data_IF_539172831688
#
_entry.id   IF_539172831688
#
_cell.length_a   1.000
_cell.length_b   1.000
_cell.length_c   1.000
_cell.angle_alpha   90.00
_cell.angle_beta   90.00
_cell.angle_gamma   90.00
#
_symmetry.space_group_name_H-M   'P 1'
#
loop_
_entity.id
_entity.type
_entity.pdbx_description
1 polymer ?
#
# COMPACT_ATOMS: atom_id res chain seq x y z
N UNK A 1 -8.26 -19.00 -11.15
CA UNK A 1 -8.82 -18.30 -12.13
C UNK A 1 -9.62 -17.04 -12.17
N UNK A 2 -10.84 -17.62 -11.38
CA UNK A 2 -11.54 -16.66 -11.29
C UNK A 2 -11.16 -15.80 -10.16
N UNK A 3 -10.87 -16.07 -9.14
CA UNK A 3 -9.28 -14.86 -8.27
C UNK A 3 -9.23 -14.12 -9.15
N UNK A 4 -8.61 -14.38 -10.11
CA UNK A 4 -7.74 -13.03 -11.34
C UNK A 4 -8.57 -12.31 -12.08
N UNK A 5 -10.15 -13.40 -12.52
CA UNK A 5 -10.87 -12.16 -13.60
C UNK A 5 -11.21 -10.83 -11.99
N UNK A 6 -11.98 -11.35 -11.02
CA UNK A 6 -12.36 -10.78 -10.38
C UNK A 6 -11.01 -9.58 -9.78
N UNK A 7 -10.10 -9.73 -9.77
CA UNK A 7 -9.13 -8.93 -9.57
C UNK A 7 -9.33 -7.71 -10.71
N UNK A 8 -9.01 -8.60 -11.66
CA UNK A 8 -9.37 -7.72 -13.32
C UNK A 8 -9.86 -6.75 -13.03
N UNK A 9 -11.37 -6.94 -13.00
CA UNK A 9 -12.47 -6.82 -13.05
C UNK A 9 -12.35 -5.44 -12.01
N UNK A 10 -11.87 -5.65 -10.23
CA UNK A 10 -11.93 -4.34 -9.59
C UNK A 10 -10.72 -3.45 -9.79
N UNK A 11 -9.53 -3.76 -10.53
CA UNK A 11 -8.54 -2.99 -11.31
C UNK A 11 -8.89 -2.19 -12.17
N UNK A 12 -9.59 -2.78 -13.30
CA UNK A 12 -10.49 -1.98 -14.07
C UNK A 12 -11.63 -0.88 -13.88
N UNK A 13 -12.40 -1.03 -12.92
CA UNK A 13 -13.10 -0.07 -12.83
C UNK A 13 -13.04 0.54 -11.42
N UNK A 14 -11.42 0.07 -10.74
CA UNK A 14 -10.65 1.71 -10.03
C UNK A 14 -10.06 2.49 -10.80
N UNK A 15 -9.66 1.87 -12.19
CA UNK A 15 -8.47 2.47 -12.82
C UNK A 15 -9.54 3.53 -14.02
N UNK A 16 -10.51 2.82 -14.41
CA UNK A 16 -11.48 4.37 -15.15
C UNK A 16 -12.04 5.14 -14.12
N UNK A 17 -11.95 5.47 -12.63
CA UNK A 17 -12.18 5.93 -12.06
C UNK A 17 -11.05 6.63 -11.78
N UNK A 18 -10.11 6.86 -12.14
CA UNK A 18 -8.53 7.42 -12.05
C UNK A 18 -8.28 7.36 -10.44
N UNK A 19 -8.51 6.06 -9.97
CA UNK A 19 -8.02 5.56 -8.68
C UNK A 19 -6.98 5.08 -8.93
N UNK A 20 -5.86 4.73 -8.43
CA UNK A 20 -4.49 4.24 -8.38
C UNK A 20 -4.97 2.69 -7.65
N UNK A 21 -4.41 1.71 -8.48
CA UNK A 21 -4.52 0.72 -7.73
C UNK A 21 -3.11 -0.08 -7.45
N UNK A 22 -2.54 -0.20 -5.93
CA UNK A 22 -1.70 -1.06 -5.57
C UNK A 22 -1.80 -2.19 -5.77
N UNK A 23 -0.81 -3.05 -6.29
CA UNK A 23 -0.83 -4.67 -6.33
C UNK A 23 0.39 -5.57 -6.04
N UNK A 24 -0.03 -6.31 -4.68
CA UNK A 24 0.86 -6.56 -4.08
C UNK A 24 1.10 -8.17 -5.15
N UNK A 25 2.27 -8.53 -5.39
CA UNK A 25 2.19 -9.74 -5.88
C UNK A 25 3.52 -10.67 -4.93
N UNK A 26 3.27 -11.32 -4.20
CA UNK A 26 4.55 -11.78 -3.48
C UNK A 26 5.35 -11.54 -2.56
N UNK A 27 4.85 -10.85 -1.78
CA UNK A 27 5.69 -10.31 -0.56
C UNK A 27 6.40 -11.31 -0.33
N UNK A 28 6.21 -12.64 -0.09
CA UNK A 28 6.73 -13.41 0.65
C UNK A 28 8.11 -14.25 -0.39
N UNK A 29 8.22 -13.81 -1.79
CA UNK A 29 8.94 -13.97 -2.87
C UNK A 29 8.27 -15.86 -3.32
N UNK A 30 7.13 -16.43 -3.65
CA UNK A 30 6.65 -17.59 -4.00
C UNK A 30 7.44 -17.74 -5.41
N UNK A 31 7.43 -18.60 -6.31
CA UNK A 31 7.82 -18.80 -7.27
C UNK A 31 7.44 -17.61 -8.34
N UNK A 32 9.11 -17.96 -9.19
CA UNK A 32 9.16 -16.15 -9.95
C UNK A 32 7.89 -16.48 -11.21
N UNK A 33 6.84 -16.02 -10.86
CA UNK A 33 5.40 -16.24 -11.73
C UNK A 33 5.76 -15.16 -12.64
N UNK A 34 4.75 -15.03 -13.52
CA UNK A 34 5.07 -14.63 -15.25
C UNK A 34 3.70 -12.86 -14.05
N UNK A 35 3.23 -12.75 -13.34
CA UNK A 35 2.06 -11.80 -12.87
C UNK A 35 1.64 -10.44 -13.71
N UNK A 36 3.22 -9.69 -13.95
CA UNK A 36 2.58 -8.61 -14.92
C UNK A 36 2.37 -9.19 -16.73
N UNK A 37 2.72 -10.80 -17.04
CA UNK A 37 2.70 -10.92 -18.21
C UNK A 37 0.72 -11.24 -17.95
N UNK A 38 0.40 -11.54 -16.67
CA UNK A 38 -0.64 -11.73 -16.64
C UNK A 38 -2.04 -10.72 -16.19
N UNK A 39 -1.15 -9.74 -15.71
CA UNK A 39 -1.62 -8.71 -15.88
C UNK A 39 -2.05 -7.81 -17.13
N UNK A 40 -1.13 -7.88 -17.87
CA UNK A 40 -0.73 -7.42 -19.24
C UNK A 40 -2.07 -8.06 -20.27
N UNK A 41 -2.28 -9.46 -20.21
CA UNK A 41 -2.99 -9.99 -20.97
C UNK A 41 -4.76 -10.09 -20.88
N UNK A 42 -5.10 -9.45 -19.36
CA UNK A 42 -6.30 -9.71 -18.89
C UNK A 42 -6.65 -8.22 -18.89
N UNK A 43 -5.95 -7.14 -19.22
CA UNK A 43 -6.54 -5.92 -18.88
C UNK A 43 -6.61 -5.02 -19.92
N UNK A 44 -8.07 -4.47 -20.20
CA UNK A 44 -8.23 -4.39 -21.62
C UNK A 44 -7.70 -2.86 -21.84
N UNK A 45 -7.84 -2.97 -23.20
CA UNK A 45 -7.36 -1.66 -23.51
C UNK A 45 -7.53 -0.63 -23.61
N UNK A 46 -8.55 -0.18 -22.58
CA UNK A 46 -9.35 1.03 -21.94
C UNK A 46 -8.91 1.16 -21.08
N UNK A 47 -8.11 0.68 -19.93
CA UNK A 47 -7.22 0.74 -18.43
C UNK A 47 -5.82 1.20 -19.11
N UNK A 48 -5.90 2.28 -18.00
CA UNK A 48 -4.62 3.53 -18.38
C UNK A 48 -3.60 2.64 -17.42
N UNK A 49 -2.70 1.94 -17.64
CA UNK A 49 -1.70 1.14 -16.71
C UNK A 49 -0.75 2.22 -15.90
N UNK A 50 -0.89 3.42 -16.07
CA UNK A 50 -0.28 4.52 -14.86
C UNK A 50 -1.01 4.30 -13.64
N UNK A 51 -2.23 4.09 -14.01
CA UNK A 51 -2.86 3.61 -12.18
C UNK A 51 -2.79 2.75 -12.00
N UNK A 52 -1.63 1.95 -12.26
CA UNK A 52 -1.14 0.87 -11.72
C UNK A 52 0.26 0.36 -10.92
N UNK A 53 0.10 0.06 -10.07
CA UNK A 53 1.32 0.19 -9.47
C UNK A 53 1.90 -1.55 -8.56
N UNK A 54 2.22 -2.08 -9.28
CA UNK A 54 2.74 -3.32 -8.79
C UNK A 54 3.64 -3.35 -7.63
N UNK A 55 4.15 -4.19 -6.77
CA UNK A 55 5.20 -4.64 -5.82
C UNK A 55 5.95 -5.56 -6.42
N UNK A 56 7.42 -4.65 -6.08
CA UNK A 56 8.69 -5.89 -6.56
C UNK A 56 9.03 -5.96 -4.95
N UNK A 57 9.61 -7.02 -4.56
CA UNK A 57 10.64 -7.06 -3.36
C UNK A 57 11.97 -8.07 -4.03
N UNK A 58 12.60 -7.55 -2.91
CA UNK A 58 14.17 -8.02 -3.40
C UNK A 58 14.10 -9.96 -2.98
N UNK A 59 13.30 -10.54 -3.24
CA UNK A 59 12.87 -11.86 -2.98
C UNK A 59 12.65 -13.24 -3.92
N UNK A 60 13.67 -12.56 -5.17
CA UNK A 60 13.74 -13.17 -6.16
C UNK A 60 14.74 -12.57 -6.60
N UNK A 61 15.54 -13.99 -7.96
CA UNK A 61 16.76 -13.50 -8.58
C UNK A 61 17.28 -12.08 -9.49
N UNK A 62 18.33 -11.79 -9.12
CA UNK A 62 18.74 -10.23 -9.38
C UNK A 62 18.35 -9.83 -11.19
N UNK A 63 18.43 -10.68 -11.71
CA UNK A 63 17.84 -11.03 -13.25
C UNK A 63 16.51 -10.96 -13.06
N UNK A 64 15.95 -11.44 -12.57
CA UNK A 64 14.11 -11.35 -12.82
C UNK A 64 14.15 -10.07 -12.17
N UNK A 65 14.68 -9.21 -10.76
CA UNK A 65 14.24 -7.91 -10.78
C UNK A 65 14.40 -7.13 -11.32
N UNK A 66 15.14 -6.99 -12.49
CA UNK A 66 15.85 -5.96 -12.74
C UNK A 66 15.07 -5.86 -14.42
N UNK A 67 14.64 -7.05 -14.81
CA UNK A 67 14.00 -7.78 -16.48
C UNK A 67 12.36 -7.11 -16.54
N UNK A 68 11.78 -6.52 -14.76
CA UNK A 68 10.78 -6.63 -14.26
C UNK A 68 10.48 -5.23 -14.17
N UNK A 69 11.28 -5.04 -13.87
CA UNK A 69 11.26 -3.20 -13.78
C UNK A 69 11.43 -2.88 -15.40
N UNK A 70 12.33 -3.65 -15.91
CA UNK A 70 12.38 -3.08 -17.26
C UNK A 70 11.13 -3.22 -17.82
N UNK A 71 10.44 -4.15 -18.01
CA UNK A 71 9.22 -4.40 -18.34
C UNK A 71 7.98 -3.66 -18.51
N UNK A 72 8.04 -3.80 -16.64
CA UNK A 72 6.72 -3.37 -16.44
C UNK A 72 6.74 -1.83 -17.08
N UNK A 73 8.02 -0.76 -17.31
CA UNK A 73 7.86 0.74 -17.83
C UNK A 73 7.56 0.21 -19.67
N UNK A 74 7.88 -0.92 -20.14
CA UNK A 74 7.56 -0.88 -21.56
C UNK A 74 6.56 -1.51 -22.11
N UNK A 75 5.84 -1.80 -20.97
CA UNK A 75 4.44 -2.52 -21.19
C UNK A 75 3.36 -1.17 -20.51
N UNK A 76 4.03 0.07 -20.17
CA UNK A 76 3.22 0.78 -19.86
C UNK A 76 3.01 1.90 -18.63
N UNK A 77 3.21 0.09 -17.39
CA UNK A 77 3.57 0.87 -15.59
C UNK A 77 4.59 1.55 -15.61
N UNK A 78 4.03 2.96 -15.14
CA UNK A 78 4.98 3.84 -14.82
C UNK A 78 5.65 4.43 -13.14
N UNK A 79 5.41 3.00 -12.61
CA UNK A 79 5.23 2.98 -11.18
C UNK A 79 5.50 1.90 -10.65
N UNK A 80 6.62 1.66 -9.69
CA UNK A 80 6.63 0.33 -8.26
C UNK A 80 6.97 0.76 -7.50
N UNK A 81 6.66 0.37 -6.49
CA UNK A 81 6.90 -0.20 -5.25
C UNK A 81 7.87 -0.76 -5.08
N UNK A 82 9.14 -0.88 -4.46
CA UNK A 82 10.09 -1.79 -4.56
C UNK A 82 10.66 -2.11 -2.95
N UNK A 83 10.66 -3.35 -2.33
CA UNK A 83 10.45 -3.21 -0.99
C UNK A 83 11.67 -4.53 -0.88
N UNK A 84 11.78 -4.72 0.42
CA UNK A 84 12.82 -5.85 1.38
C UNK A 84 11.99 -6.75 0.79
N UNK A 85 10.70 -7.41 1.44
CA UNK A 85 9.78 -8.36 1.64
C UNK A 85 10.62 -9.27 2.83
N UNK A 86 9.48 -10.36 2.90
CA UNK A 86 9.71 -10.93 4.99
C UNK A 86 11.01 -11.35 4.74
N UNK A 87 11.95 -11.37 5.97
CA UNK A 87 13.06 -12.16 6.09
C UNK A 87 13.13 -13.64 6.65
N UNK A 88 12.12 -13.82 7.21
CA UNK A 88 11.66 -14.76 8.19
C UNK A 88 11.12 -15.94 7.00
N UNK A 89 10.43 -15.80 6.00
CA UNK A 89 9.46 -16.85 4.98
C UNK A 89 10.16 -16.74 3.74
N UNK A 90 10.03 -17.34 2.64
CA UNK A 90 10.70 -17.60 1.59
C UNK A 90 12.17 -17.60 1.15
N UNK A 91 12.30 -17.04 -0.16
CA UNK A 91 13.83 -17.13 -0.74
C UNK A 91 14.37 -15.70 0.05
N UNK A 92 15.69 -16.28 0.02
CA UNK A 92 16.55 -14.91 0.55
C UNK A 92 16.63 -13.65 0.10
N UNK A 93 16.24 -12.26 0.35
CA UNK A 93 16.55 -11.48 -0.26
C UNK A 93 17.84 -11.45 -1.12
N UNK A 94 17.64 -11.00 -2.28
CA UNK A 94 19.14 -10.90 -2.98
C UNK A 94 20.11 -9.82 -3.51
N UNK A 95 18.96 -8.90 -2.35
CA UNK A 95 20.08 -7.93 -1.80
C UNK A 95 19.45 -7.38 -0.55
N UNK A 96 20.03 -6.63 0.48
CA UNK A 96 19.90 -6.78 1.81
C UNK A 96 18.31 -5.54 2.39
N UNK A 97 18.73 -4.35 1.43
CA UNK A 97 17.52 -3.80 1.65
C UNK A 97 16.38 -3.98 -0.06
N UNK A 98 15.39 -2.67 0.04
CA UNK A 98 14.94 -2.28 -1.17
C UNK A 98 14.99 -0.88 -1.88
N UNK A 99 16.12 -0.60 -0.76
CA UNK A 99 16.79 1.07 -1.11
C UNK A 99 18.11 0.22 -2.54
N UNK A 100 18.59 -0.50 -1.75
CA UNK A 100 19.87 -1.13 -3.03
C UNK A 100 19.22 -1.61 -3.92
N UNK A 101 17.82 -2.52 -4.18
CA UNK A 101 17.41 -2.52 -5.66
C UNK A 101 17.23 -1.52 -6.48
N UNK A 102 16.54 0.06 -5.41
CA UNK A 102 15.96 1.02 -6.52
C UNK A 102 17.32 1.74 -7.29
N UNK A 103 18.14 1.38 -5.95
CA UNK A 103 19.65 2.09 -6.91
C UNK A 103 19.79 1.09 -8.47
N UNK A 104 19.58 0.02 -8.26
CA UNK A 104 20.40 -1.28 -9.12
C UNK A 104 19.13 -0.93 -10.46
N UNK A 105 17.94 -0.80 -10.14
CA UNK A 105 16.82 -0.48 -11.39
C UNK A 105 16.58 1.21 -11.65
N UNK A 106 17.55 2.23 -10.89
CA UNK A 106 17.47 3.42 -11.48
C UNK A 106 18.84 3.22 -12.27
N UNK A 107 19.88 2.92 -12.14
CA UNK A 107 20.86 2.94 -13.52
C UNK A 107 20.17 2.39 -14.75
N UNK A 108 19.63 1.28 -14.67
CA UNK A 108 19.06 0.84 -16.11
C UNK A 108 17.69 1.24 -16.51
N UNK A 109 16.46 1.73 -15.60
CA UNK A 109 15.24 2.46 -16.20
C UNK A 109 15.21 3.90 -15.11
N UNK A 110 15.90 5.18 -15.78
CA UNK A 110 16.16 5.98 -15.21
C UNK A 110 14.81 7.21 -14.65
N UNK A 111 13.46 6.67 -15.72
CA UNK A 111 12.47 7.01 -16.04
C UNK A 111 11.14 6.21 -14.98
N UNK A 112 11.52 5.52 -14.71
CA UNK A 112 10.81 5.08 -13.93
C UNK A 112 10.40 5.31 -12.49
N UNK A 113 9.02 5.84 -12.20
CA UNK A 113 9.11 6.25 -11.05
C UNK A 113 8.86 5.10 -9.52
N UNK A 114 9.44 5.06 -8.64
CA UNK A 114 10.29 4.19 -7.57
C UNK A 114 9.52 4.33 -6.01
N UNK A 115 8.40 3.60 -5.73
CA UNK A 115 8.35 3.96 -4.34
C UNK A 115 8.87 3.61 -3.43
N UNK A 116 9.11 3.51 -1.75
CA UNK A 116 9.51 3.33 -0.91
C UNK A 116 8.31 2.89 0.06
N UNK A 117 8.94 2.70 1.26
CA UNK A 117 8.08 2.19 2.49
C UNK A 117 8.89 2.60 4.04
N UNK A 118 7.41 3.18 4.78
CA UNK A 118 7.80 3.81 5.97
C UNK A 118 6.92 3.13 6.83
N UNK A 119 7.05 2.71 8.43
CA UNK A 119 6.49 2.39 9.32
C UNK A 119 5.47 2.86 10.17
N UNK A 120 4.88 3.84 10.48
CA UNK A 120 4.22 4.56 11.47
C UNK A 120 4.33 4.11 12.80
N UNK A 121 4.44 2.75 12.72
CA UNK A 121 4.20 1.68 14.45
C UNK A 121 5.77 1.84 14.62
N UNK A 122 6.91 2.23 14.16
CA UNK A 122 8.66 2.23 14.41
C UNK A 122 8.71 3.02 14.77
N UNK A 123 9.89 3.28 14.92
CA UNK A 123 11.11 4.37 15.67
C UNK A 123 10.71 5.97 14.84
N UNK A 124 10.10 7.03 15.08
CA UNK A 124 10.02 8.02 13.97
C UNK A 124 11.48 8.59 13.84
N UNK A 125 12.01 8.83 14.15
CA UNK A 125 13.47 9.25 13.33
C UNK A 125 14.11 8.08 12.49
N UNK A 126 14.32 6.97 13.25
CA UNK A 126 14.77 5.75 11.91
C UNK A 126 14.27 5.58 11.02
N UNK A 127 12.82 5.99 10.93
CA UNK A 127 11.69 5.71 9.43
C UNK A 127 11.91 7.01 9.05
N UNK A 128 11.53 7.99 9.57
CA UNK A 128 12.07 9.49 8.31
C UNK A 128 13.39 9.44 7.75
N UNK A 129 14.57 9.03 8.57
CA UNK A 129 16.17 9.19 8.48
C UNK A 129 16.32 7.94 6.93
N UNK A 130 15.41 6.77 7.17
CA UNK A 130 15.68 5.85 5.67
C UNK A 130 15.32 6.66 4.20
N UNK A 131 14.26 7.45 4.51
CA UNK A 131 13.03 8.49 3.47
C UNK A 131 14.10 9.41 3.33
N UNK A 132 14.74 9.73 4.02
CA UNK A 132 15.97 11.24 3.84
C UNK A 132 17.21 10.61 3.08
N UNK A 133 17.90 9.21 3.71
CA UNK A 133 19.10 8.80 2.61
C UNK A 133 19.35 9.24 1.25
N UNK A 134 20.71 9.89 0.83
CA UNK A 134 20.63 9.79 -0.65
C UNK A 134 20.03 9.34 -1.48
N UNK A 135 20.32 7.45 -1.01
CA UNK A 135 20.47 6.43 -1.66
C UNK A 135 19.21 5.73 -1.26
N UNK A 136 18.12 6.46 -0.59
CA UNK A 136 17.11 6.07 -0.87
C UNK A 136 15.95 5.68 -1.91
N UNK A 137 16.53 6.98 -3.00
CA UNK A 137 16.02 6.68 -4.39
C UNK A 137 14.78 6.37 -4.83
N UNK A 138 14.09 6.55 -3.86
CA UNK A 138 12.54 6.37 -3.93
C UNK A 138 12.04 8.21 -4.25
N UNK A 139 10.62 7.58 -4.95
CA UNK A 139 10.21 9.43 -5.54
C UNK A 139 9.19 9.54 -4.74
N UNK A 140 8.17 8.12 -3.67
CA UNK A 140 7.54 8.36 -2.85
C UNK A 140 7.51 7.28 -1.92
N UNK A 141 6.13 7.34 -0.86
CA UNK A 141 6.64 6.28 0.12
C UNK A 141 5.19 5.72 0.23
N UNK A 142 5.07 4.74 0.57
CA UNK A 142 4.17 4.01 1.46
C UNK A 142 4.13 4.12 2.77
N UNK A 143 3.21 4.24 3.65
CA UNK A 143 3.35 3.75 5.03
C UNK A 143 2.56 2.15 4.96
N UNK A 144 3.23 1.55 6.36
CA UNK A 144 2.79 0.35 6.74
C UNK A 144 1.22 1.30 7.29
N UNK A 145 0.24 0.19 7.21
CA UNK A 145 -1.54 0.55 7.39
C UNK A 145 -1.37 0.71 8.80
N UNK A 146 -1.95 1.88 8.72
CA UNK A 146 -2.89 2.32 10.42
C UNK A 146 -4.63 2.15 10.49
N UNK A 147 -5.05 2.99 11.86
CA UNK A 147 -6.24 2.91 11.93
C UNK A 147 -6.62 4.16 13.38
N UNK A 148 -8.01 4.57 12.87
CA UNK A 148 -7.75 5.69 13.74
C UNK A 148 -6.86 5.25 15.04
N UNK A 149 -7.10 4.39 15.68
CA UNK A 149 -6.54 3.93 17.31
C UNK A 149 -5.18 4.00 17.49
N UNK A 150 -4.37 4.22 15.81
CA UNK A 150 -2.82 4.58 15.89
C UNK A 150 -2.63 5.83 16.24
N UNK A 151 -3.38 6.99 16.20
CA UNK A 151 -2.86 8.58 16.35
C UNK A 151 -1.75 8.80 16.78
N UNK A 152 -1.70 8.50 17.70
CA UNK A 152 -0.38 8.80 18.29
C UNK A 152 0.50 8.62 17.41
N UNK A 153 1.15 6.96 17.44
CA UNK A 153 1.91 7.02 16.03
C UNK A 153 2.44 7.27 15.19
N UNK A 154 0.97 8.01 14.42
CA UNK A 154 0.89 8.68 12.96
C UNK A 154 1.51 9.95 13.19
N UNK A 155 0.83 11.05 14.48
CA UNK A 155 1.14 12.17 14.77
C UNK A 155 2.74 12.30 15.29
N UNK A 156 3.37 11.64 15.67
CA UNK A 156 4.42 11.45 16.07
C UNK A 156 5.54 11.24 14.29
N UNK A 157 4.88 10.56 13.47
CA UNK A 157 5.61 10.55 12.26
C UNK A 157 5.59 11.44 11.41
N UNK A 158 4.10 11.67 11.25
CA UNK A 158 3.73 13.28 11.17
C UNK A 158 4.79 14.53 11.40
N UNK A 159 4.92 14.72 12.40
CA UNK A 159 5.67 15.86 13.60
C UNK A 159 7.13 15.53 12.71
N UNK A 160 7.53 14.66 12.93
CA UNK A 160 9.11 14.09 12.96
C UNK A 160 9.49 14.64 11.13
N UNK A 161 8.76 14.30 10.30
CA UNK A 161 8.73 14.43 9.15
C UNK A 161 8.89 15.83 8.80
N UNK A 162 8.16 16.72 9.25
CA UNK A 162 7.64 17.80 9.03
C UNK A 162 8.78 18.67 9.52
N UNK A 163 9.25 18.38 10.80
CA UNK A 163 10.37 18.86 11.63
C UNK A 163 12.06 18.65 10.81
N UNK A 164 12.05 17.20 10.33
CA UNK A 164 13.04 16.93 9.27
C UNK A 164 12.90 17.53 7.70
N UNK A 165 12.19 17.86 7.86
CA UNK A 165 11.63 18.50 6.28
C UNK A 165 11.70 17.66 5.06
N UNK A 166 11.46 16.41 5.28
CA UNK A 166 10.75 15.30 4.32
C UNK A 166 9.89 15.83 3.11
N UNK A 167 10.76 16.28 2.27
CA UNK A 167 10.07 16.71 0.88
C UNK A 167 9.55 15.64 0.06
N UNK A 168 9.39 14.07 0.33
CA UNK A 168 9.29 12.72 0.21
C UNK A 168 7.88 12.86 -0.05
N UNK A 169 6.81 12.98 -1.28
CA UNK A 169 5.25 12.39 -1.29
C UNK A 169 5.30 11.19 -0.73
N UNK A 170 4.07 11.57 0.71
CA UNK A 170 3.77 9.95 1.26
C UNK A 170 2.65 9.45 0.88
N UNK A 171 2.17 8.18 1.12
CA UNK A 171 0.73 7.83 0.66
C UNK A 171 0.49 6.76 2.24
N UNK A 172 -0.51 7.28 3.22
CA UNK A 172 -0.46 6.50 4.10
C UNK A 172 -1.81 5.22 4.00
N UNK A 173 -1.20 4.39 4.74
CA UNK A 173 -2.05 3.14 4.40
C UNK A 173 -3.31 3.10 5.46
N UNK A 174 -4.65 2.59 5.55
CA UNK A 174 -5.52 2.06 6.24
C UNK A 174 -5.47 0.55 5.47
N UNK A 175 -6.29 0.12 6.44
CA UNK A 175 -6.81 -1.38 6.80
C UNK A 175 -8.40 -1.51 6.63
N UNK A 176 -9.05 -1.84 5.71
CA UNK A 176 -10.56 -2.29 5.70
C UNK A 176 -10.80 -3.52 6.75
N UNK A 177 -11.17 -3.30 8.03
CA UNK A 177 -11.31 -4.51 8.87
C UNK A 177 -12.72 -4.74 8.30
N UNK A 178 -13.04 -6.17 8.00
CA UNK A 178 -14.26 -6.48 7.51
C UNK A 178 -15.45 -7.18 8.36
N UNK A 179 -14.80 -7.48 9.61
CA UNK A 179 -16.10 -8.02 10.80
C UNK A 179 -14.86 -7.90 11.70
N UNK A 180 -15.50 -8.08 13.04
CA UNK A 180 -14.68 -8.60 14.43
C UNK A 180 -14.54 -10.03 14.54
N UNK A 181 -14.96 -10.85 13.64
CA UNK A 181 -14.16 -12.29 13.43
C UNK A 181 -12.97 -12.69 14.13
N UNK A 182 -12.57 -12.73 15.82
CA UNK A 182 -11.75 -13.29 16.60
C UNK A 182 -10.54 -13.73 15.97
N UNK A 183 -10.77 -15.18 14.90
CA UNK A 183 -9.86 -15.90 14.39
C UNK A 183 -9.30 -14.78 12.80
N UNK A 184 -10.15 -14.03 12.82
CA UNK A 184 -9.54 -13.41 11.34
C UNK A 184 -8.44 -12.52 11.80
N UNK A 185 -8.92 -11.58 12.83
CA UNK A 185 -8.21 -10.66 13.89
C UNK A 185 -6.88 -11.37 14.29
N UNK A 186 -6.53 -12.07 14.82
CA UNK A 186 -5.85 -13.14 15.28
C UNK A 186 -4.58 -13.22 14.50
N UNK A 187 -5.20 -13.68 13.11
CA UNK A 187 -4.59 -14.22 12.08
C UNK A 187 -3.82 -13.01 11.34
N UNK A 188 -4.53 -11.88 11.39
CA UNK A 188 -3.49 -10.67 10.56
C UNK A 188 -2.73 -10.30 11.54
N UNK A 189 -3.08 -9.74 12.99
CA UNK A 189 -1.61 -10.20 13.74
C UNK A 189 -0.65 -10.29 13.24
N UNK A 190 -0.73 -11.22 13.28
CA UNK A 190 0.87 -12.18 12.40
C UNK A 190 1.34 -11.52 11.88
N UNK A 191 1.15 -10.65 11.20
CA UNK A 191 1.72 -9.97 10.01
C UNK A 191 1.77 -8.18 9.88
N UNK A 192 0.73 -7.64 10.56
CA UNK A 192 0.50 -6.23 10.73
C UNK A 192 -0.14 -6.09 12.19
N UNK A 193 0.30 -4.64 12.89
CA UNK A 193 -0.58 -4.39 14.05
C UNK A 193 -2.12 -4.28 13.63
N UNK A 194 -2.69 -5.27 14.71
CA UNK A 194 -4.32 -5.07 14.72
C UNK A 194 -5.25 -4.63 15.93
N UNK A 195 -5.54 -3.51 16.30
CA UNK A 195 -5.90 -2.99 17.32
C UNK A 195 -7.52 -4.34 17.62
N UNK A 196 -7.01 -5.39 17.93
CA UNK A 196 -8.33 -6.16 17.76
C UNK A 196 -9.69 -5.71 19.14
N UNK A 197 -9.21 -5.41 19.89
CA UNK A 197 -10.03 -5.36 21.34
C UNK A 197 -10.89 -3.97 21.10
N UNK A 198 -10.10 -2.86 20.13
CA UNK A 198 -11.13 -1.92 20.11
C UNK A 198 -11.52 -1.96 19.05
N UNK A 199 -11.48 -2.95 17.71
CA UNK A 199 -12.13 -3.32 16.77
C UNK A 199 -13.51 -4.10 17.12
N UNK A 200 -13.14 -4.97 17.93
CA UNK A 200 -14.51 -5.83 18.17
C UNK A 200 -15.62 -4.73 19.30
N UNK A 201 -14.95 -4.12 20.17
CA UNK A 201 -16.07 -2.84 20.63
C UNK A 201 -16.54 -2.35 19.89
N UNK A 202 -15.99 -1.62 18.51
CA UNK A 202 -16.63 -0.90 17.68
C UNK A 202 -17.57 -1.58 16.97
N UNK A 203 -17.34 -3.10 16.27
CA UNK A 203 -18.74 -3.35 16.01
C UNK A 203 -19.52 -4.10 16.82
N UNK A 204 -19.24 -4.35 18.12
CA UNK A 204 -20.03 -4.97 18.95
C UNK A 204 -21.25 -3.51 19.52
N UNK A 205 -20.45 -2.14 18.64
CA UNK A 205 -21.48 -1.06 19.11
C UNK A 205 -22.24 -0.56 18.24
N UNK A 206 -22.03 -1.58 16.87
CA UNK A 206 -22.69 -1.55 15.53
C UNK A 206 -22.39 -0.36 14.89
N UNK A 207 -20.95 -0.64 14.90
CA UNK A 207 -20.62 0.38 14.20
C UNK A 207 -20.36 -0.69 12.29
N UNK A 208 -20.36 -0.16 11.34
CA UNK A 208 -20.00 -1.28 10.14
C UNK A 208 -18.41 -1.17 9.78
N UNK A 209 -18.04 -1.75 9.17
CA UNK A 209 -16.74 -1.76 8.72
C UNK A 209 -16.60 -0.45 7.59
N UNK A 210 -17.70 0.12 6.78
CA UNK A 210 -17.79 1.34 6.42
C UNK A 210 -17.67 2.67 7.02
N UNK A 211 -17.66 2.49 8.31
CA UNK A 211 -17.62 3.59 9.15
C UNK A 211 -16.42 3.65 9.85
N UNK A 212 -16.05 2.34 10.19
CA UNK A 212 -14.62 2.15 11.11
C UNK A 212 -13.54 2.62 9.94
N UNK A 213 -13.29 2.05 9.48
CA UNK A 213 -12.61 2.42 7.95
C UNK A 213 -12.67 4.05 7.70
N UNK A 214 -13.65 4.91 7.39
CA UNK A 214 -14.28 5.94 7.63
C UNK A 214 -13.11 6.91 8.59
N UNK A 215 -13.22 6.70 9.61
CA UNK A 215 -12.87 6.95 11.11
C UNK A 215 -11.31 7.02 10.81
N UNK A 216 -10.52 5.93 10.43
CA UNK A 216 -9.52 5.83 10.32
C UNK A 216 -9.15 6.89 9.08
N UNK A 217 -9.65 7.29 7.88
CA UNK A 217 -9.44 8.02 6.87
C UNK A 217 -9.39 9.41 7.82
N UNK A 218 -10.53 9.86 8.02
CA UNK A 218 -11.03 11.26 8.87
C UNK A 218 -9.81 11.38 10.03
N UNK A 219 -9.20 11.04 10.31
CA UNK A 219 -8.09 11.09 11.74
C UNK A 219 -6.90 11.40 10.72
N UNK A 220 -6.27 10.26 9.54
CA UNK A 220 -5.12 11.21 9.11
C UNK A 220 -5.66 12.21 7.74
N UNK A 221 -6.76 12.42 7.66
CA UNK A 221 -6.94 14.20 7.25
C UNK A 221 -6.77 14.92 8.03
N UNK A 222 -7.27 14.92 9.41
CA UNK A 222 -6.90 15.84 10.55
C UNK A 222 -5.81 15.97 11.03
N UNK A 223 -5.02 14.98 10.57
CA UNK A 223 -3.59 15.08 10.84
C UNK A 223 -2.63 16.18 9.40
N UNK A 224 -3.57 16.49 8.07
CA UNK A 224 -3.22 16.97 7.33
C UNK A 224 -2.63 15.76 6.15
N UNK A 225 -2.45 14.50 6.09
CA UNK A 225 -2.31 13.43 5.64
C UNK A 225 -3.11 13.68 3.98
N UNK A 226 -2.71 14.17 2.73
CA UNK A 226 -3.37 14.33 1.93
C UNK A 226 -3.55 12.79 1.20
N UNK A 227 -2.59 11.90 0.70
CA UNK A 227 -3.00 10.44 0.08
C UNK A 227 -2.31 9.71 0.74
N UNK A 228 -3.73 8.83 0.64
CA UNK A 228 -4.38 7.39 1.21
C UNK A 228 -4.80 6.54 0.80
N UNK A 229 -4.05 5.15 1.02
CA UNK A 229 -4.85 4.03 -0.19
C UNK A 229 -4.98 2.99 1.17
N UNK A 230 -6.46 2.73 0.94
CA UNK A 230 -7.16 1.22 1.88
C UNK A 230 -7.05 -0.15 0.96
N UNK A 231 -6.16 -0.73 2.27
CA UNK A 231 -6.05 -2.34 1.81
C UNK A 231 -6.88 -3.15 2.36
N UNK A 232 -7.32 -4.42 1.68
CA UNK A 232 -8.16 -5.41 1.82
C UNK A 232 -9.54 -5.23 1.58
N UNK A 233 -10.22 -4.43 0.23
CA UNK A 233 -11.58 -3.89 0.14
C UNK A 233 -11.56 -5.26 -0.84
N UNK A 234 -13.10 -5.63 -0.71
CA UNK A 234 -13.52 -7.02 -1.29
C UNK A 234 -13.46 -6.34 -2.90
N UNK A 235 -12.89 -7.73 -3.56
CA UNK A 235 -12.19 -7.39 -4.83
C UNK A 235 -13.70 -7.14 -5.16
N UNK A 236 -14.64 -8.20 -5.49
CA UNK A 236 -16.23 -7.84 -6.83
C UNK A 236 -16.59 -6.24 -5.88
N UNK A 237 -16.47 -5.45 -5.23
CA UNK A 237 -17.19 -4.45 -4.94
C UNK A 237 -16.80 -3.63 -4.32
N UNK A 238 -14.95 -3.71 -4.87
CA UNK A 238 -14.03 -2.54 -4.46
C UNK A 238 -14.19 -1.54 -4.90
N UNK A 239 -14.65 -1.13 -6.03
CA UNK A 239 -15.27 0.53 -6.21
C UNK A 239 -16.75 0.66 -5.75
N UNK A 240 -17.10 0.00 -5.34
CA UNK A 240 -18.45 0.18 -4.63
C UNK A 240 -18.35 0.75 -3.26
N UNK A 241 -17.43 0.07 -2.54
CA UNK A 241 -17.11 -0.25 -1.10
C UNK A 241 -16.24 0.98 -1.36
N UNK A 242 -15.60 1.46 -1.78
CA UNK A 242 -14.27 2.59 -1.56
C UNK A 242 -15.17 3.84 -1.74
N UNK A 243 -16.31 3.77 -2.61
CA UNK A 243 -17.17 4.95 -2.64
C UNK A 243 -17.96 4.88 -1.49
N UNK A 244 -18.74 3.87 -0.70
CA UNK A 244 -19.52 4.26 0.38
C UNK A 244 -18.25 4.61 1.64
N UNK A 245 -17.19 4.15 1.51
CA UNK A 245 -16.47 4.69 2.73
C UNK A 245 -16.07 6.42 2.06
N UNK A 246 -16.09 6.79 1.39
CA UNK A 246 -15.13 8.04 0.17
C UNK A 246 -16.87 8.70 1.53
N UNK A 247 -18.02 8.60 1.08
CA UNK A 247 -19.28 8.98 0.91
C UNK A 247 -19.11 9.51 2.39
N UNK A 248 -18.79 8.53 3.65
CA UNK A 248 -19.07 8.29 4.96
C UNK A 248 -18.28 9.17 5.10
N UNK A 249 -16.75 9.21 5.08
CA UNK A 249 -15.66 10.38 5.62
C UNK A 249 -15.89 11.69 5.03
N UNK A 250 -17.07 11.94 4.18
CA UNK A 250 -17.51 13.26 3.55
C UNK A 250 -19.10 13.61 4.60
N UNK A 251 -19.26 13.06 4.76
CA UNK A 251 -20.49 12.81 5.77
C UNK A 251 -20.30 13.64 7.40
N UNK A 252 -19.15 12.53 7.55
CA UNK A 252 -18.64 13.12 8.97
C UNK A 252 -18.16 14.18 9.00
N UNK A 253 -17.08 14.69 8.10
CA UNK A 253 -16.89 16.32 8.24
C UNK A 253 -17.68 17.20 8.20
N UNK A 254 -18.44 16.87 8.45
CA UNK A 254 -20.01 18.18 8.09
C UNK A 254 -20.71 18.14 9.03
N UNK A 255 -20.14 17.12 10.37
CA UNK A 255 -20.95 16.88 11.34
C UNK A 255 -19.88 17.81 12.54
N UNK A 256 -18.21 17.99 12.49
CA UNK A 256 -17.61 18.42 13.19
C UNK A 256 -17.52 19.49 13.51
N UNK A 257 -17.53 20.28 14.55
CA UNK A 257 -18.22 21.63 15.02
C UNK A 257 -16.49 22.65 14.64
#
# INVERSE_FOLDING_TARGET
MEAWIDTYHAVEGLARLGTYSFLTDGAVGAQEEDNLRHLIANLGDDVSREHIVPFLTTKHTLGYCLQYAERAWETGFQSLVVLGGDTTVGTPRVVPHGSDLRQLIRTRQPQLTLGGWANPHGDPDAQVNFLLEKDATADFFLTQVVSHHDRAAVEQFVATAQQRQLSLPGVFGVFFYRSASVDTLEFLARFLPVPAAHLTAEFEAGLTAVQICARSIAMLRQLGVKNIYVSNLPVSTAAATLKAILFEVARSAKHMP
#
